data_IF_071096074160
#
_entry.id   IF_071096074160
#
_cell.length_a   1.000
_cell.length_b   1.000
_cell.length_c   1.000
_cell.angle_alpha   90.00
_cell.angle_beta   90.00
_cell.angle_gamma   90.00
#
_symmetry.space_group_name_H-M   'P 1'
#
loop_
_entity.id
_entity.type
_entity.pdbx_description
1 polymer ?
#
# COMPACT_ATOMS: atom_id res chain seq x y z
N UNK A 1 -46.17 61.03 -3.52
CA UNK A 1 -46.70 59.91 -3.94
C UNK A 1 -45.73 59.66 -5.26
N UNK A 2 -45.12 58.87 -5.37
CA UNK A 2 -44.73 57.30 -5.17
C UNK A 2 -43.22 56.79 -5.89
N UNK A 3 -42.88 56.59 -4.47
CA UNK A 3 -41.31 55.43 -4.65
C UNK A 3 -41.84 54.23 -4.38
N UNK A 4 -41.49 53.21 -5.81
CA UNK A 4 -41.51 52.09 -6.09
C UNK A 4 -40.90 51.86 -7.44
N UNK A 5 -39.58 50.78 -7.38
CA UNK A 5 -39.20 49.87 -8.13
C UNK A 5 -37.55 50.48 -8.83
N UNK A 6 -36.63 50.36 -7.82
CA UNK A 6 -35.56 49.96 -7.86
C UNK A 6 -34.67 49.14 -7.20
N UNK A 7 -35.60 48.14 -6.68
CA UNK A 7 -35.12 46.96 -5.85
C UNK A 7 -34.75 45.93 -6.41
N UNK A 8 -35.10 45.46 -7.72
CA UNK A 8 -35.19 44.30 -8.89
C UNK A 8 -33.69 43.75 -9.30
N UNK A 9 -33.11 43.79 -9.83
CA UNK A 9 -31.96 44.16 -10.77
C UNK A 9 -30.68 44.07 -9.84
N UNK A 10 -30.56 43.85 -8.66
CA UNK A 10 -29.05 43.79 -7.61
C UNK A 10 -28.91 42.37 -7.23
N UNK A 11 -30.13 41.60 -7.44
CA UNK A 11 -30.14 40.02 -6.12
C UNK A 11 -29.53 39.51 -7.79
N UNK A 12 -29.24 39.39 -8.57
CA UNK A 12 -29.19 38.15 -9.87
C UNK A 12 -28.13 37.75 -10.53
N UNK A 13 -26.73 38.77 -10.00
CA UNK A 13 -25.64 38.90 -10.11
C UNK A 13 -24.80 38.43 -8.97
N UNK A 14 -25.25 38.37 -7.94
CA UNK A 14 -24.53 37.54 -6.68
C UNK A 14 -24.80 36.03 -7.00
N UNK A 15 -25.74 35.51 -7.67
CA UNK A 15 -26.49 34.22 -7.72
C UNK A 15 -25.19 33.24 -8.78
N UNK A 16 -24.58 33.96 -9.98
CA UNK A 16 -23.86 33.30 -10.72
C UNK A 16 -22.21 33.10 -10.43
N UNK A 17 -21.77 34.10 -9.45
CA UNK A 17 -20.63 33.82 -9.23
C UNK A 17 -20.48 32.84 -7.78
N UNK A 18 -21.03 32.08 -7.05
CA UNK A 18 -21.24 30.71 -6.41
C UNK A 18 -20.68 29.26 -6.96
N UNK A 19 -20.93 29.78 -8.74
CA UNK A 19 -20.67 27.71 -9.23
C UNK A 19 -19.82 28.09 -9.72
N UNK A 20 -18.53 28.71 -9.69
CA UNK A 20 -16.99 28.28 -10.28
C UNK A 20 -16.38 27.72 -9.32
N UNK A 21 -16.47 27.21 -7.82
CA UNK A 21 -15.95 26.83 -6.89
C UNK A 21 -15.73 25.47 -7.48
N UNK A 22 -14.03 25.48 -7.56
CA UNK A 22 -13.08 25.10 -7.02
C UNK A 22 -13.02 23.14 -7.29
N UNK A 23 -12.74 22.43 -8.21
CA UNK A 23 -13.42 21.32 -8.60
C UNK A 23 -11.75 20.45 -7.73
N UNK A 24 -11.24 21.00 -7.09
CA UNK A 24 -9.97 20.31 -6.46
C UNK A 24 -10.48 19.52 -4.90
N UNK A 25 -9.70 18.46 -4.50
CA UNK A 25 -10.04 17.55 -3.56
C UNK A 25 -9.90 17.94 -2.39
N UNK A 26 -10.62 17.70 -1.19
CA UNK A 26 -10.64 18.37 0.21
C UNK A 26 -9.24 18.36 0.36
N UNK A 27 -8.13 19.12 1.52
CA UNK A 27 -6.93 18.98 1.54
C UNK A 27 -6.68 17.96 2.69
N UNK A 28 -7.59 17.41 3.78
CA UNK A 28 -7.75 16.55 4.61
C UNK A 28 -9.12 15.85 4.38
N UNK A 29 -9.13 14.03 4.45
CA UNK A 29 -9.89 13.67 5.22
C UNK A 29 -9.95 12.90 6.21
N UNK A 30 -10.84 12.91 7.22
CA UNK A 30 -10.83 11.70 8.11
C UNK A 30 -11.90 11.06 8.42
N UNK A 31 -11.29 9.39 8.69
CA UNK A 31 -12.67 8.47 8.76
C UNK A 31 -12.39 7.43 9.36
N UNK A 32 -12.72 6.37 9.17
CA UNK A 32 -12.55 4.80 9.56
C UNK A 32 -12.65 4.27 8.26
N UNK A 33 -11.53 3.14 8.29
CA UNK A 33 -11.56 1.75 7.66
C UNK A 33 -12.14 0.93 8.83
N UNK A 34 -12.58 -0.18 7.86
CA UNK A 34 -13.03 -1.45 8.35
C UNK A 34 -12.65 -2.24 7.77
N UNK A 35 -11.86 -3.50 7.72
CA UNK A 35 -11.54 -4.90 6.26
C UNK A 35 -11.45 -5.84 7.28
N UNK A 36 -11.08 -6.79 6.25
CA UNK A 36 -10.13 -7.98 6.35
C UNK A 36 -9.33 -8.81 5.32
N UNK A 37 -8.31 -9.15 5.90
CA UNK A 37 -7.33 -9.89 4.86
C UNK A 37 -6.89 -11.34 5.33
N UNK A 38 -6.32 -12.06 4.04
CA UNK A 38 -5.63 -13.12 4.62
C UNK A 38 -4.42 -13.48 3.73
N UNK A 39 -3.65 -13.74 4.17
CA UNK A 39 -2.37 -13.83 3.21
C UNK A 39 -1.11 -15.20 3.85
N UNK A 40 -0.30 -15.44 3.31
CA UNK A 40 0.58 -16.31 3.64
C UNK A 40 1.13 -15.57 4.55
N UNK A 41 1.94 -16.72 5.80
CA UNK A 41 2.00 -15.79 7.10
C UNK A 41 3.87 -15.25 7.07
N UNK A 42 4.21 -15.01 6.27
CA UNK A 42 5.60 -14.53 6.05
C UNK A 42 5.70 -15.32 4.09
N UNK A 43 6.23 -14.79 3.50
CA UNK A 43 6.98 -15.24 2.08
C UNK A 43 7.22 -16.50 1.87
N UNK A 44 6.22 -17.23 0.91
CA UNK A 44 6.84 -18.87 0.60
C UNK A 44 5.78 -20.14 2.19
N UNK A 45 5.30 -19.40 2.86
CA UNK A 45 4.86 -19.86 3.94
C UNK A 45 3.36 -20.67 3.79
N UNK A 46 3.29 -22.11 4.03
CA UNK A 46 2.00 -22.58 4.11
C UNK A 46 1.07 -22.18 4.37
N UNK A 47 1.02 -21.79 6.27
CA UNK A 47 0.39 -20.93 6.89
C UNK A 47 -0.15 -19.72 6.73
N UNK A 48 -1.23 -19.59 6.93
CA UNK A 48 -1.98 -18.10 6.52
C UNK A 48 -2.65 -17.41 7.84
N UNK A 49 -2.27 -16.05 7.74
CA UNK A 49 -2.43 -15.21 8.65
C UNK A 49 -3.82 -14.70 8.27
N UNK A 50 -4.78 -14.69 9.02
CA UNK A 50 -5.95 -14.23 8.72
C UNK A 50 -6.66 -12.80 9.65
N UNK A 51 -6.66 -11.77 9.35
CA UNK A 51 -7.18 -10.46 10.12
C UNK A 51 -8.30 -9.64 9.93
N UNK A 52 -8.84 -9.32 10.70
CA UNK A 52 -9.58 -7.81 10.31
C UNK A 52 -9.41 -6.52 11.26
N UNK A 53 -9.62 -5.70 10.71
CA UNK A 53 -8.91 -4.49 11.43
C UNK A 53 -9.96 -3.41 11.29
N UNK A 54 -10.08 -2.40 12.21
CA UNK A 54 -10.89 -1.32 12.68
C UNK A 54 -10.10 -0.17 12.97
N UNK A 55 -9.91 0.39 11.37
CA UNK A 55 -8.57 1.51 12.38
C UNK A 55 -9.45 2.94 12.06
N UNK A 56 -8.94 4.37 12.78
CA UNK A 56 -8.82 5.46 12.27
C UNK A 56 -8.06 5.87 11.07
N UNK A 57 -8.32 6.92 10.28
CA UNK A 57 -8.13 7.04 8.84
C UNK A 57 -7.93 8.51 8.51
N UNK A 58 -6.33 8.69 7.89
CA UNK A 58 -6.55 9.60 7.83
C UNK A 58 -5.74 10.43 6.46
N UNK A 59 -6.66 10.78 5.00
CA UNK A 59 -6.48 11.65 4.26
C UNK A 59 -5.50 12.54 4.27
N UNK A 60 -4.64 12.93 3.83
CA UNK A 60 -4.08 14.23 3.65
C UNK A 60 -3.32 14.67 2.22
N UNK A 61 -3.58 15.33 1.64
CA UNK A 61 -2.75 16.01 0.47
C UNK A 61 -1.92 17.46 0.19
N UNK A 62 -0.97 17.17 1.47
CA UNK A 62 -0.10 18.54 1.34
C UNK A 62 0.67 18.79 0.14
N UNK A 63 1.64 19.56 0.03
CA UNK A 63 2.79 19.71 -1.26
C UNK A 63 3.51 18.57 -0.83
N UNK A 64 4.07 18.47 0.05
CA UNK A 64 5.25 17.66 1.07
C UNK A 64 4.80 16.63 1.45
N UNK A 65 4.13 16.66 2.79
CA UNK A 65 3.76 15.36 3.40
C UNK A 65 2.08 14.95 2.71
N UNK A 66 1.97 13.64 2.06
CA UNK A 66 0.90 13.12 1.28
C UNK A 66 0.42 11.85 2.12
N UNK A 67 -0.90 11.53 2.53
CA UNK A 67 -1.67 10.13 2.87
C UNK A 67 -2.77 10.14 2.22
N UNK A 68 -2.23 9.48 0.80
CA UNK A 68 -3.53 9.64 -0.49
C UNK A 68 -3.02 8.36 -0.94
N UNK A 69 -3.76 7.95 -2.63
CA UNK A 69 -3.74 6.65 -2.87
C UNK A 69 -2.48 6.12 -3.43
N UNK A 70 -1.45 7.74 -3.91
CA UNK A 70 -0.49 7.15 -4.08
C UNK A 70 0.72 6.64 -2.90
N UNK A 71 0.01 6.40 -1.53
CA UNK A 71 0.81 5.91 -0.66
C UNK A 71 0.91 6.84 0.43
N UNK A 72 1.61 6.28 1.19
CA UNK A 72 1.80 7.74 2.58
C UNK A 72 3.61 8.16 2.16
N UNK A 73 3.81 8.86 2.65
CA UNK A 73 5.12 9.86 1.49
C UNK A 73 5.18 11.30 2.09
N UNK A 74 6.46 11.56 2.16
CA UNK A 74 7.11 13.00 1.75
C UNK A 74 7.98 13.02 0.44
N UNK A 75 6.76 14.06 -0.43
CA UNK A 75 7.56 14.29 -1.87
C UNK A 75 8.68 15.35 -1.60
N UNK A 76 9.67 14.88 -2.24
CA UNK A 76 10.93 15.45 -2.28
C UNK A 76 11.25 16.54 -3.93
N UNK A 77 10.43 15.79 -5.14
CA UNK A 77 10.48 16.35 -5.96
C UNK A 77 9.93 15.94 -7.15
N UNK A 78 9.21 17.03 -7.61
CA UNK A 78 8.05 15.89 -8.35
C UNK A 78 7.87 16.77 -10.15
N UNK A 79 7.73 16.42 -10.95
CA UNK A 79 7.57 16.86 -12.30
C UNK A 79 6.03 16.57 -12.75
N UNK A 80 5.50 16.87 -13.91
CA UNK A 80 4.00 16.35 -14.55
C UNK A 80 4.16 14.56 -14.51
N UNK A 81 5.36 13.90 -15.19
CA UNK A 81 5.12 12.80 -15.29
C UNK A 81 5.68 12.00 -13.76
N UNK A 82 6.65 12.45 -13.45
CA UNK A 82 7.91 11.85 -12.85
C UNK A 82 7.95 12.87 -11.04
N UNK A 83 7.56 11.61 -10.37
CA UNK A 83 7.54 11.92 -8.67
C UNK A 83 8.80 11.25 -7.80
N UNK A 84 9.62 11.75 -6.94
CA UNK A 84 10.49 11.23 -6.01
C UNK A 84 10.12 11.85 -4.52
N UNK A 85 9.78 10.45 -4.05
CA UNK A 85 9.14 10.81 -2.50
C UNK A 85 10.21 9.30 -1.40
N UNK A 86 9.74 9.51 0.02
CA UNK A 86 10.08 9.04 0.94
C UNK A 86 8.94 8.40 1.47
N UNK A 87 8.60 7.35 0.54
CA UNK A 87 7.59 5.92 0.98
C UNK A 87 7.90 5.27 2.28
N UNK A 88 6.46 4.52 2.37
CA UNK A 88 6.02 4.55 3.82
C UNK A 88 5.62 2.44 3.61
N UNK A 89 5.99 2.00 4.36
CA UNK A 89 4.93 0.08 4.21
C UNK A 89 5.25 0.08 5.32
N UNK A 90 4.16 -0.40 5.70
CA UNK A 90 4.17 -1.64 7.33
C UNK A 90 3.58 -3.30 7.10
N UNK A 91 4.05 -3.81 7.48
CA UNK A 91 3.69 -5.68 7.55
C UNK A 91 2.98 -5.87 9.06
N UNK A 92 2.08 -6.41 9.46
CA UNK A 92 1.69 -7.25 10.88
C UNK A 92 2.76 -7.98 11.10
N UNK A 93 2.80 -8.39 12.29
CA UNK A 93 3.40 -9.18 13.44
C UNK A 93 3.10 -10.95 12.80
N UNK A 94 3.61 -12.16 12.89
CA UNK A 94 3.16 -13.27 13.11
C UNK A 94 3.94 -14.06 13.98
N UNK A 95 3.31 -14.86 14.37
CA UNK A 95 3.43 -15.91 16.18
C UNK A 95 4.63 -17.03 15.28
N UNK A 96 5.85 -17.10 15.51
CA UNK A 96 6.26 -18.60 15.16
C UNK A 96 5.54 -19.50 15.93
N UNK A 97 4.79 -19.87 17.06
CA UNK A 97 4.02 -20.51 17.58
C UNK A 97 2.93 -21.09 16.75
N UNK A 98 2.22 -20.47 15.87
CA UNK A 98 1.20 -20.56 15.24
C UNK A 98 1.90 -20.79 13.78
N UNK A 99 2.96 -21.17 13.64
CA UNK A 99 3.60 -21.50 12.50
C UNK A 99 4.32 -22.56 12.32
N UNK A 100 3.87 -23.93 11.83
CA UNK A 100 4.73 -24.89 12.57
C UNK A 100 6.55 -25.15 12.18
N UNK A 101 6.49 -24.59 11.18
CA UNK A 101 7.93 -24.57 9.95
C UNK A 101 8.76 -23.62 11.55
N UNK A 102 8.39 -23.05 11.97
CA UNK A 102 9.08 -21.59 13.00
C UNK A 102 9.02 -22.04 14.08
N UNK A 103 8.06 -23.46 14.76
CA UNK A 103 8.14 -23.06 15.97
C UNK A 103 9.20 -23.35 16.81
N UNK A 104 9.63 -23.07 17.67
CA UNK A 104 11.00 -22.41 18.78
C UNK A 104 11.94 -21.80 17.95
N UNK A 105 11.32 -20.53 16.80
CA UNK A 105 12.13 -19.58 16.50
C UNK A 105 11.80 -18.17 17.16
N UNK A 106 12.39 -16.81 17.01
CA UNK A 106 11.71 -15.50 17.20
C UNK A 106 10.42 -15.42 16.37
N UNK A 107 9.74 -14.75 17.20
CA UNK A 107 8.09 -14.14 16.16
C UNK A 107 8.76 -13.50 15.18
N UNK A 108 7.72 -13.32 13.97
CA UNK A 108 8.32 -11.94 13.07
C UNK A 108 7.55 -10.92 13.68
N UNK A 109 8.24 -9.96 13.84
CA UNK A 109 7.83 -8.78 14.59
C UNK A 109 6.70 -7.90 13.59
N UNK A 110 6.35 -6.59 13.90
CA UNK A 110 5.96 -5.72 12.85
C UNK A 110 6.90 -4.81 12.07
N UNK A 111 7.02 -5.29 10.76
CA UNK A 111 8.30 -4.38 10.22
C UNK A 111 7.28 -3.02 9.31
N UNK A 112 8.38 -2.06 9.81
CA UNK A 112 8.03 -0.85 8.61
C UNK A 112 9.35 -0.36 8.06
N UNK A 113 8.61 0.01 7.04
CA UNK A 113 9.73 0.11 5.76
C UNK A 113 9.26 1.18 5.69
N UNK A 114 10.63 2.33 4.72
CA UNK A 114 10.80 3.55 4.28
C UNK A 114 11.85 3.79 3.45
N UNK A 115 11.62 4.59 2.45
CA UNK A 115 12.91 4.45 1.53
C UNK A 115 12.33 5.69 0.58
N UNK A 116 13.67 6.01 -0.11
CA UNK A 116 13.12 6.76 -1.66
C UNK A 116 12.11 6.02 -2.36
N UNK A 117 11.35 6.36 -3.21
CA UNK A 117 10.92 5.96 -4.10
C UNK A 117 10.65 6.95 -5.18
N UNK A 118 11.28 6.29 -6.57
CA UNK A 118 10.58 6.96 -7.56
C UNK A 118 9.30 6.52 -8.46
N UNK A 119 8.71 7.42 -8.65
CA UNK A 119 7.42 6.77 -9.05
C UNK A 119 6.69 7.87 -10.45
N UNK A 120 6.72 7.46 -11.58
CA UNK A 120 5.68 7.93 -12.61
C UNK A 120 4.78 7.30 -13.39
N UNK A 121 4.26 8.19 -14.67
CA UNK A 121 3.18 7.72 -15.69
C UNK A 121 4.20 7.46 -16.66
N UNK A 122 3.94 6.12 -17.18
CA UNK A 122 4.81 5.82 -18.39
C UNK A 122 4.03 6.23 -19.75
N UNK A 123 2.73 5.80 -19.87
CA UNK A 123 1.95 6.54 -20.75
C UNK A 123 0.47 6.60 -20.62
N UNK A 124 -0.38 7.01 -21.31
CA UNK A 124 -1.85 7.31 -20.82
C UNK A 124 -3.05 7.05 -21.91
N UNK A 125 -2.80 5.48 -22.26
CA UNK A 125 -3.80 5.10 -23.45
C UNK A 125 -5.20 6.04 -23.76
N UNK A 126 -5.85 6.20 -22.81
CA UNK A 126 -6.95 6.55 -22.73
C UNK A 126 -7.51 8.02 -21.95
N UNK A 127 -8.01 8.47 -22.01
CA UNK A 127 -7.99 9.49 -20.57
C UNK A 127 -8.50 9.06 -19.08
N UNK A 128 -9.33 7.59 -19.27
CA UNK A 128 -9.54 6.96 -18.14
C UNK A 128 -9.12 6.08 -17.83
N UNK A 129 -7.58 5.60 -18.31
CA UNK A 129 -6.59 4.86 -18.07
C UNK A 129 -4.99 5.03 -18.09
N UNK A 130 -3.82 4.80 -17.18
CA UNK A 130 -2.60 5.19 -17.47
C UNK A 130 -1.81 3.87 -16.99
N UNK A 131 -0.97 3.81 -17.39
CA UNK A 131 0.47 3.05 -17.17
C UNK A 131 1.75 3.73 -16.18
N UNK A 132 1.63 3.25 -14.71
CA UNK A 132 2.47 3.57 -14.32
C UNK A 132 3.35 2.61 -13.69
N UNK A 133 5.03 2.84 -13.44
CA UNK A 133 5.81 2.33 -12.57
C UNK A 133 6.02 3.10 -11.14
N UNK A 134 6.52 2.06 -10.34
CA UNK A 134 7.38 2.59 -8.90
C UNK A 134 8.48 1.88 -8.68
N UNK A 135 9.54 2.44 -8.22
CA UNK A 135 10.87 1.60 -7.85
C UNK A 135 10.99 2.01 -6.64
N UNK A 136 10.60 1.60 -5.44
CA UNK A 136 10.87 1.64 -4.08
C UNK A 136 12.11 1.06 -3.84
N UNK A 137 13.12 1.89 -2.87
CA UNK A 137 14.19 1.20 -2.26
C UNK A 137 13.92 1.20 -0.57
N UNK A 138 13.63 0.89 0.36
CA UNK A 138 13.29 0.85 1.54
C UNK A 138 14.40 -0.21 2.79
N UNK A 139 14.87 0.60 3.45
CA UNK A 139 14.86 -0.23 4.73
C UNK A 139 13.52 -0.60 5.54
N UNK A 140 14.32 -1.61 5.66
CA UNK A 140 13.57 -2.44 6.87
C UNK A 140 13.30 -2.30 8.07
N UNK A 141 12.98 -1.38 8.91
CA UNK A 141 13.05 -1.97 10.41
C UNK A 141 11.48 -3.23 11.10
N UNK A 142 12.02 -3.61 12.07
CA UNK A 142 11.14 -4.41 13.00
C UNK A 142 10.93 -4.20 14.09
N UNK A 143 9.92 -3.94 14.80
CA UNK A 143 9.09 -3.41 16.00
C UNK A 143 8.57 -4.49 16.51
N UNK A 144 9.75 -5.36 17.62
CA UNK A 144 9.27 -6.00 18.46
C UNK A 144 10.49 -6.04 19.66
N UNK A 145 9.94 -6.02 21.23
CA UNK A 145 10.96 -5.85 22.07
C UNK A 145 12.05 -4.68 21.82
N UNK A 146 11.99 -3.91 20.80
CA UNK A 146 13.09 -2.88 20.55
C UNK A 146 12.48 -2.52 18.87
N UNK A 147 13.76 -2.21 18.32
CA UNK A 147 13.47 -1.76 16.77
C UNK A 147 15.46 -1.70 16.14
N UNK A 148 14.85 -3.14 15.47
CA UNK A 148 15.84 -4.07 14.51
C UNK A 148 16.11 -3.80 13.18
N UNK A 149 17.16 -3.06 12.59
CA UNK A 149 17.30 -3.27 11.39
C UNK A 149 17.40 -4.58 10.48
N UNK A 150 16.73 -5.01 9.63
CA UNK A 150 15.89 -5.89 9.04
C UNK A 150 16.28 -6.46 7.54
N UNK A 151 17.63 -5.10 7.36
CA UNK A 151 17.78 -4.61 5.89
C UNK A 151 17.01 -3.86 4.93
N UNK A 152 17.51 -4.48 3.58
CA UNK A 152 16.73 -3.36 3.00
C UNK A 152 15.92 -3.83 1.73
N UNK A 153 14.82 -3.77 1.40
CA UNK A 153 13.55 -3.99 0.38
C UNK A 153 13.87 -3.52 -0.99
N UNK A 154 13.61 -3.98 -2.31
CA UNK A 154 13.25 -3.44 -3.53
C UNK A 154 12.10 -4.39 -4.05
N UNK A 155 11.48 -2.91 -4.43
CA UNK A 155 9.83 -3.70 -4.90
C UNK A 155 9.25 -3.05 -6.23
N UNK A 156 10.32 -3.10 -7.63
CA UNK A 156 10.07 -2.56 -8.60
C UNK A 156 8.74 -2.97 -9.39
N UNK A 157 7.94 -2.21 -9.38
CA UNK A 157 6.09 -2.46 -9.86
C UNK A 157 5.75 -1.84 -11.26
N UNK A 158 5.32 -2.15 -12.45
CA UNK A 158 4.26 -1.93 -13.09
C UNK A 158 3.00 -2.08 -12.68
N UNK A 159 2.18 -0.74 -12.73
CA UNK A 159 0.91 -0.74 -13.20
C UNK A 159 0.10 -0.47 -13.72
N UNK A 160 -1.07 -0.89 -14.58
CA UNK A 160 -2.23 -0.54 -15.25
C UNK A 160 -3.76 -0.42 -14.34
N UNK A 161 -4.10 1.39 -14.74
CA UNK A 161 -4.90 1.63 -14.10
C UNK A 161 -5.86 2.16 -14.67
N UNK A 162 -7.45 1.54 -14.05
CA UNK A 162 -8.80 2.28 -15.61
C UNK A 162 -9.87 2.59 -14.32
N UNK A 163 -10.28 3.60 -14.64
CA UNK A 163 -11.49 3.98 -14.44
C UNK A 163 -12.67 3.90 -15.24
N UNK A 164 -13.71 3.10 -14.49
CA UNK A 164 -15.50 2.82 -15.28
C UNK A 164 -16.17 3.41 -14.66
N UNK A 165 -16.57 4.06 -15.22
CA UNK A 165 -17.78 4.74 -14.07
C UNK A 165 -16.97 5.27 -12.50
N UNK A 166 -18.04 4.51 -11.45
CA UNK A 166 -17.89 4.58 -10.37
C UNK A 166 -16.42 3.78 -9.49
N UNK A 167 -16.42 2.54 -10.48
CA UNK A 167 -15.21 1.78 -10.69
C UNK A 167 -13.72 2.00 -10.70
N UNK A 168 -12.64 1.67 -9.91
CA UNK A 168 -11.16 2.03 -9.93
C UNK A 168 -11.08 0.83 -10.44
N UNK A 169 -9.86 -0.08 -11.28
CA UNK A 169 -9.18 -1.37 -11.48
C UNK A 169 -7.80 -1.02 -11.73
N UNK A 170 -7.07 -1.98 -11.00
CA UNK A 170 -5.62 -1.64 -11.08
C UNK A 170 -4.95 -2.89 -11.15
N UNK A 171 -4.27 -3.42 -12.20
CA UNK A 171 -3.87 -4.51 -12.25
C UNK A 171 -1.84 -4.31 -12.09
N UNK A 172 -1.24 -4.98 -11.22
CA UNK A 172 0.26 -4.70 -10.83
C UNK A 172 0.67 -5.93 -10.93
N UNK A 173 2.24 -5.50 -11.68
CA UNK A 173 3.34 -6.75 -11.68
C UNK A 173 4.23 -6.27 -10.69
N UNK A 174 5.22 -7.17 -10.20
CA UNK A 174 6.32 -6.66 -8.97
C UNK A 174 7.11 -7.81 -9.14
N UNK A 175 8.32 -7.51 -8.70
CA UNK A 175 9.27 -8.21 -8.34
C UNK A 175 9.57 -7.68 -6.99
N UNK A 176 9.67 -8.40 -5.75
CA UNK A 176 10.51 -8.56 -4.61
C UNK A 176 11.73 -9.31 -4.45
N UNK A 177 12.40 -7.97 -3.99
CA UNK A 177 13.85 -8.49 -3.45
C UNK A 177 14.08 -7.75 -2.39
N UNK A 178 15.14 -8.89 -1.66
CA UNK A 178 15.90 -8.26 -0.75
C UNK A 178 17.19 -8.99 -0.35
N UNK A 179 17.88 -7.48 0.48
CA UNK A 179 19.32 -8.34 1.07
C UNK A 179 19.46 -8.91 1.50
N UNK A 180 20.60 -9.55 1.84
CA UNK A 180 20.90 -11.29 2.66
C UNK A 180 20.20 -10.92 4.36
N UNK A 181 20.21 -9.85 4.88
CA UNK A 181 19.89 -9.70 6.05
C UNK A 181 17.70 -10.05 6.48
N UNK A 182 17.42 -9.16 4.92
CA UNK A 182 15.87 -9.04 5.00
C UNK A 182 15.66 -10.59 4.70
N UNK A 183 16.42 -10.92 3.83
CA UNK A 183 16.32 -12.81 3.51
C UNK A 183 16.50 -13.88 5.15
N UNK A 184 17.72 -13.28 5.54
CA UNK A 184 17.95 -14.15 6.46
C UNK A 184 16.88 -14.18 7.67
N UNK A 185 16.14 -12.87 7.85
CA UNK A 185 15.21 -12.26 8.81
C UNK A 185 13.89 -13.58 8.17
N UNK A 186 13.48 -13.88 7.28
CA UNK A 186 12.59 -14.34 6.47
C UNK A 186 12.85 -16.29 6.37
N UNK A 187 14.10 -16.38 5.72
CA UNK A 187 14.56 -17.87 5.58
C UNK A 187 15.33 -18.51 6.23
N UNK A 188 16.07 -17.18 7.00
CA UNK A 188 17.26 -18.20 8.06
C UNK A 188 17.27 -19.02 9.08
N UNK A 189 17.57 -19.95 9.33
CA UNK A 189 17.28 -20.79 10.55
C UNK A 189 18.82 -20.60 10.94
N UNK A 190 19.30 -20.46 12.32
CA UNK A 190 20.57 -19.69 12.67
C UNK A 190 21.23 -21.43 13.37
N UNK A 191 22.03 -21.89 13.90
CA UNK A 191 22.41 -23.03 13.87
C UNK A 191 22.37 -23.87 15.57
N UNK A 192 21.95 -23.05 16.40
CA UNK A 192 21.07 -23.46 18.00
C UNK A 192 19.86 -23.42 17.33
N UNK A 193 19.05 -23.15 16.86
CA UNK A 193 17.53 -23.55 16.36
C UNK A 193 17.62 -24.29 15.37
N UNK A 194 18.68 -24.81 14.69
CA UNK A 194 18.31 -26.23 14.23
C UNK A 194 17.46 -27.42 14.71
N UNK A 195 16.68 -28.14 13.52
CA UNK A 195 16.33 -29.66 14.03
C UNK A 195 16.41 -30.31 12.84
N UNK A 196 16.32 -31.48 13.30
CA UNK A 196 16.45 -32.48 12.52
C UNK A 196 15.72 -32.24 10.99
N UNK A 197 14.54 -31.71 11.43
CA UNK A 197 13.38 -31.42 10.29
C UNK A 197 13.87 -30.29 9.32
N UNK A 198 14.53 -28.98 10.22
CA UNK A 198 14.94 -27.87 9.99
C UNK A 198 16.18 -27.84 10.09
N UNK A 199 17.16 -28.10 9.74
CA UNK A 199 18.53 -27.57 9.14
C UNK A 199 18.89 -26.04 9.00
N UNK A 200 20.00 -26.25 10.18
CA UNK A 200 20.50 -24.64 9.92
C UNK A 200 20.71 -24.42 8.05
N UNK A 201 20.14 -23.05 8.23
CA UNK A 201 20.54 -22.44 6.60
C UNK A 201 20.47 -20.66 7.00
N UNK A 202 21.47 -20.67 6.38
CA UNK A 202 22.04 -19.22 5.79
C UNK A 202 21.20 -18.49 4.36
N UNK A 203 20.78 -17.61 4.64
CA UNK A 203 19.91 -16.92 3.25
C UNK A 203 20.99 -15.98 2.49
N UNK A 204 20.74 -16.24 1.50
CA UNK A 204 21.19 -14.40 0.33
C UNK A 204 20.07 -13.37 0.08
N UNK A 205 20.82 -12.73 -0.55
CA UNK A 205 20.28 -12.19 -1.09
C UNK A 205 20.17 -12.15 -2.64
N UNK A 206 18.87 -11.67 -3.02
CA UNK A 206 17.95 -11.60 -4.23
C UNK A 206 16.70 -12.06 -4.09
N UNK A 207 15.80 -12.79 -5.59
CA UNK A 207 14.55 -12.74 -5.43
C UNK A 207 13.62 -13.14 -3.98
N UNK A 208 13.19 -12.88 -3.97
CA UNK A 208 11.41 -13.21 -2.71
C UNK A 208 10.90 -13.81 -3.42
N UNK A 209 9.94 -12.98 -4.33
CA UNK A 209 8.54 -13.35 -5.20
C UNK A 209 8.72 -12.67 -5.96
N UNK A 210 7.69 -12.98 -7.31
CA UNK A 210 7.13 -11.89 -8.24
C UNK A 210 5.46 -12.07 -7.93
N UNK A 211 4.67 -10.82 -8.23
CA UNK A 211 3.89 -10.35 -7.67
C UNK A 211 2.60 -10.12 -8.74
N UNK A 212 1.87 -10.56 -8.74
CA UNK A 212 0.53 -10.02 -9.70
C UNK A 212 -0.25 -9.41 -8.62
N UNK A 213 -0.95 -8.18 -8.66
CA UNK A 213 -2.49 -8.09 -8.03
C UNK A 213 -2.98 -7.25 -8.82
N UNK A 214 -4.38 -7.83 -8.42
CA UNK A 214 -5.77 -7.14 -8.96
C UNK A 214 -6.56 -6.37 -7.88
N UNK A 215 -6.80 -5.01 -8.13
CA UNK A 215 -7.19 -4.09 -6.90
C UNK A 215 -8.26 -3.58 -7.66
N UNK A 216 -9.66 -3.14 -7.08
CA UNK A 216 -10.97 -3.46 -7.14
C UNK A 216 -11.35 -1.92 -6.24
N UNK A 217 -11.46 -0.61 -6.74
CA UNK A 217 -12.53 0.03 -5.50
C UNK A 217 -13.80 0.84 -6.24
N UNK A 218 -14.71 0.92 -5.57
CA UNK A 218 -15.67 1.54 -5.74
C UNK A 218 -16.63 2.67 -4.94
N UNK A 219 -16.37 4.34 -5.23
CA UNK A 219 -17.49 4.88 -4.31
C UNK A 219 -18.81 4.34 -4.49
N UNK A 220 -19.34 4.07 -3.53
CA UNK A 220 -20.77 3.83 -2.81
C UNK A 220 -21.55 5.43 -3.03
N UNK A 221 -21.11 6.72 -2.32
CA UNK A 221 -21.74 7.70 -2.44
C UNK A 221 -20.10 8.57 -2.20
N UNK A 222 -20.65 10.11 -1.67
CA UNK A 222 -19.64 11.12 -1.28
C UNK A 222 -18.40 10.47 -0.14
N UNK A 223 -19.18 10.06 1.03
CA UNK A 223 -18.31 9.51 2.16
C UNK A 223 -18.02 8.00 2.00
N UNK A 224 -18.60 6.65 0.89
CA UNK A 224 -18.02 5.12 1.37
C UNK A 224 -17.49 5.27 0.43
N UNK A 225 -16.55 4.71 0.28
CA UNK A 225 -15.71 3.71 -0.76
C UNK A 225 -15.60 2.70 0.11
N UNK A 226 -15.33 1.51 -1.01
CA UNK A 226 -15.23 -0.25 -0.78
C UNK A 226 -14.07 -0.49 -1.59
N UNK A 227 -13.46 -1.43 -1.13
CA UNK A 227 -12.28 -2.02 -2.25
C UNK A 227 -11.81 -3.47 -2.06
N UNK A 228 -11.55 -3.72 -2.87
CA UNK A 228 -10.79 -5.32 -2.67
C UNK A 228 -9.62 -5.50 -3.98
N UNK A 229 -9.09 -6.52 -3.08
CA UNK A 229 -7.72 -7.01 -3.66
C UNK A 229 -7.56 -8.76 -3.74
N UNK A 230 -6.81 -9.04 -4.77
CA UNK A 230 -6.36 -10.38 -5.11
C UNK A 230 -4.80 -10.11 -5.04
N UNK A 231 -4.13 -10.75 -4.81
CA UNK A 231 -2.92 -10.97 -4.52
C UNK A 231 -2.22 -12.60 -4.86
N UNK A 232 -1.92 -12.65 -5.93
CA UNK A 232 -0.78 -14.11 -6.40
C UNK A 232 0.49 -13.88 -6.19
N UNK A 233 1.44 -14.79 -5.87
CA UNK A 233 2.27 -14.39 -5.46
C UNK A 233 3.15 -15.86 -5.87
N UNK A 234 4.07 -15.73 -6.92
CA UNK A 234 5.06 -16.97 -6.91
C UNK A 234 6.69 -16.76 -6.71
N UNK A 235 6.65 -17.79 -5.95
CA UNK A 235 8.15 -18.09 -4.73
C UNK A 235 9.11 -18.88 -5.51
N UNK A 236 8.51 -19.79 -6.67
CA UNK A 236 9.59 -20.43 -7.79
C UNK A 236 10.90 -19.47 -8.18
N UNK A 237 12.14 -19.39 -8.20
CA UNK A 237 12.89 -19.07 -8.24
C UNK A 237 13.61 -18.17 -7.27
N UNK A 238 12.67 -17.88 -6.13
CA UNK A 238 13.43 -17.24 -4.82
C UNK A 238 15.03 -18.06 -4.32
N UNK A 239 15.53 -16.72 -4.32
CA UNK A 239 17.11 -17.07 -3.92
C UNK A 239 17.08 -18.26 -2.81
N UNK A 240 16.30 -18.27 -2.07
CA UNK A 240 16.42 -19.34 -0.79
C UNK A 240 14.91 -20.03 -0.82
N UNK A 241 15.05 -20.85 -2.31
CA UNK A 241 14.27 -22.30 -2.12
C UNK A 241 14.28 -23.16 -1.71
N UNK A 242 15.70 -23.28 -1.22
CA UNK A 242 16.68 -24.27 -0.59
C UNK A 242 16.54 -24.19 1.18
N UNK A 243 15.42 -23.40 1.30
CA UNK A 243 15.26 -22.82 3.22
C UNK A 243 14.63 -23.69 3.67
N UNK A 244 14.63 -24.41 4.92
CA UNK A 244 13.57 -25.70 5.46
C UNK A 244 12.78 -24.58 5.30
N UNK A 245 12.28 -23.23 5.65
CA UNK A 245 11.32 -22.40 5.93
C UNK A 245 10.81 -21.59 4.50
N UNK A 246 11.12 -22.62 3.50
CA UNK A 246 10.07 -22.33 1.87
C UNK A 246 9.35 -23.45 1.80
N UNK A 247 8.39 -23.28 2.30
CA UNK A 247 7.47 -24.16 2.36
C UNK A 247 6.18 -24.47 0.89
N UNK A 248 6.07 -23.52 0.19
CA UNK A 248 5.28 -23.54 -1.20
C UNK A 248 6.17 -22.76 -2.01
N UNK A 249 5.78 -23.08 -3.10
CA UNK A 249 6.54 -22.48 -4.55
C UNK A 249 5.62 -21.53 -5.02
N UNK A 250 4.05 -20.88 -4.65
CA UNK A 250 2.93 -20.20 -4.67
C UNK A 250 1.66 -19.91 -3.65
N UNK A 251 1.83 -18.33 -3.78
CA UNK A 251 1.28 -17.84 -2.45
C UNK A 251 -0.16 -17.13 -2.79
N UNK A 252 -1.40 -16.49 -2.23
CA UNK A 252 -2.69 -16.08 -2.34
C UNK A 252 -2.55 -15.41 -1.55
N UNK A 253 -2.72 -13.95 -1.18
CA UNK A 253 -3.46 -12.82 -0.56
C UNK A 253 -4.69 -12.34 -1.45
N UNK A 254 -5.60 -12.07 -0.23
CA UNK A 254 -7.01 -11.37 -0.55
C UNK A 254 -7.26 -10.49 0.31
N UNK A 255 -7.98 -9.47 0.09
CA UNK A 255 -8.75 -8.58 1.15
C UNK A 255 -9.95 -7.82 0.60
N UNK A 256 -10.60 -7.74 1.53
CA UNK A 256 -12.20 -6.48 1.34
C UNK A 256 -11.60 -5.60 2.51
N UNK A 257 -12.59 -4.46 1.97
CA UNK A 257 -12.70 -3.26 3.10
C UNK A 257 -13.31 -2.24 2.81
N UNK A 258 -14.16 -1.14 4.03
CA UNK A 258 -14.70 0.16 3.45
C UNK A 258 -14.27 0.60 3.99
N UNK A 259 -13.88 2.16 3.80
CA UNK A 259 -13.67 3.61 4.32
C UNK A 259 -14.75 4.09 4.03
N UNK A 260 -15.32 4.67 5.30
CA UNK A 260 -16.26 5.95 5.87
C UNK A 260 -15.31 7.39 6.20
N UNK A 261 -16.15 8.20 5.64
CA UNK A 261 -15.11 9.48 5.40
C UNK A 261 -15.97 10.23 6.63
N UNK A 262 -15.66 10.78 7.54
CA UNK A 262 -16.51 11.39 8.66
C UNK A 262 -16.48 12.56 8.68
N UNK A 263 -15.50 13.17 8.08
CA UNK A 263 -15.29 14.69 7.87
C UNK A 263 -14.09 14.96 6.70
N UNK A 264 -14.23 16.38 6.06
CA UNK A 264 -13.28 16.88 5.32
C UNK A 264 -12.45 17.96 5.63
N UNK A 265 -11.82 18.55 5.00
CA UNK A 265 -11.52 20.23 5.24
C UNK A 265 -12.69 21.45 3.98
N UNK A 266 -12.78 22.13 4.28
CA UNK A 266 -13.54 23.24 3.21
C UNK A 266 -12.28 23.60 2.63
N UNK A 267 -11.00 23.71 3.04
CA UNK A 267 -9.89 23.61 1.78
C UNK A 267 -9.65 22.77 1.14
N UNK A 268 -9.48 23.30 -0.48
CA UNK A 268 -9.28 22.35 -1.39
C UNK A 268 -7.43 22.28 -2.20
N UNK A 269 -7.10 21.91 -2.77
CA UNK A 269 -6.07 21.24 -3.38
C UNK A 269 -5.98 21.26 -5.16
N UNK A 270 -5.63 21.64 -5.55
CA UNK A 270 -5.61 21.53 -7.33
C UNK A 270 -4.83 20.60 -7.40
N UNK A 271 -5.39 19.79 -8.16
CA UNK A 271 -4.97 18.59 -8.94
C UNK A 271 -3.48 18.80 -9.88
#
# INVERSE_FOLDING_TARGET
MAVRTVWVLLGSCVALAAHAQEQGLPLWEVGMFAGGFSSPAYPASSERSTRALVLPTLIYRGEVFRSDRGGVGARVLHTEDTELDIGFAASLPASSQDIPARQGMPDLGTLIEFGPRLKGTLARPTPDSQLRYELPLRMVLEINSGVHNQGFAMEPELSYDVRSGSWRLSTSASLVLGDSRLNQYFYGVPADLATAQRPAYTAQAGLISTRLTLNASRNLGPDVRVFAYVRMERYAGSANAASPLYQQSTGTSAGLGLLWTLGRSAAKVAH
#
